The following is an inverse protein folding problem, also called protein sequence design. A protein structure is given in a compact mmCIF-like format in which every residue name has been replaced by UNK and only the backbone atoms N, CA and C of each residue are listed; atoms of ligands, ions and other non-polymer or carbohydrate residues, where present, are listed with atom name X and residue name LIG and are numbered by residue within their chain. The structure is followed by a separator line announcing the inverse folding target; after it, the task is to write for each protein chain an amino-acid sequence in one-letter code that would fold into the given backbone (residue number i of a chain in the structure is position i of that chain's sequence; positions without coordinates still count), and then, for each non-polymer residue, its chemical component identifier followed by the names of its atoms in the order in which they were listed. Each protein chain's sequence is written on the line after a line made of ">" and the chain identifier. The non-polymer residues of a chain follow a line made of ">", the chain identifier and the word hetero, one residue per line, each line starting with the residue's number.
data_IF_771857406360
#
_entry.id   IF_771857406360
#
_cell.length_a   1.000
_cell.length_b   1.000
_cell.length_c   1.000
_cell.angle_alpha   90.00
_cell.angle_beta   90.00
_cell.angle_gamma   90.00
#
_symmetry.space_group_name_H-M   'P 1'
#
loop_
_entity.id
_entity.type
_entity.pdbx_description
1 polymer ?
#
# COMPACT_ATOMS: atom_id res chain seq x y z
N UNK A 1 5.56 -24.87 40.92
CA UNK A 1 4.68 -24.34 41.81
C UNK A 1 3.47 -23.20 41.43
N UNK A 2 2.09 -23.38 41.28
CA UNK A 2 1.13 -22.38 41.77
C UNK A 2 0.95 -21.44 40.79
N UNK A 3 0.36 -21.54 39.49
CA UNK A 3 -1.11 -21.32 38.75
C UNK A 3 -1.75 -19.87 39.58
N UNK A 4 -2.18 -19.25 38.67
CA UNK A 4 -3.22 -18.28 38.95
C UNK A 4 -3.78 -18.06 37.23
N UNK A 5 -5.03 -18.74 37.63
CA UNK A 5 -6.16 -18.53 36.44
C UNK A 5 -7.11 -17.81 37.15
N UNK A 6 -7.77 -16.88 35.95
CA UNK A 6 -8.26 -15.96 36.17
C UNK A 6 -9.45 -15.75 34.95
N UNK A 7 -10.64 -16.82 35.54
CA UNK A 7 -12.02 -16.92 34.62
C UNK A 7 -12.44 -15.50 34.83
N UNK A 8 -12.90 -14.37 33.95
CA UNK A 8 -14.13 -13.36 34.12
C UNK A 8 -15.31 -13.85 33.79
N UNK A 9 -16.24 -14.22 34.17
CA UNK A 9 -17.67 -14.72 33.59
C UNK A 9 -18.54 -13.38 33.44
N UNK A 10 -19.40 -14.32 32.21
CA UNK A 10 -20.63 -13.01 31.65
C UNK A 10 -21.35 -12.28 32.62
N UNK A 11 -21.43 -11.47 32.16
CA UNK A 11 -22.97 -11.13 32.74
C UNK A 11 -23.64 -9.85 31.87
N UNK A 12 -24.92 -10.89 31.27
CA UNK A 12 -26.20 -10.02 30.56
C UNK A 12 -27.04 -8.97 30.75
N UNK A 13 -27.35 -8.06 30.08
CA UNK A 13 -28.35 -7.06 30.62
C UNK A 13 -29.40 -7.43 29.71
N UNK A 14 -30.66 -7.67 29.23
CA UNK A 14 -31.81 -7.55 29.15
C UNK A 14 -32.90 -6.35 28.73
N UNK A 15 -32.94 -5.87 28.44
CA UNK A 15 -34.42 -4.73 28.48
C UNK A 15 -34.11 -3.31 27.48
N UNK A 16 -35.24 -3.11 26.85
CA UNK A 16 -36.20 -3.41 26.36
C UNK A 16 -36.77 -1.47 25.75
N UNK A 17 -37.51 -1.80 24.61
CA UNK A 17 -37.53 -0.17 24.34
C UNK A 17 -38.34 -0.16 23.07
N UNK A 18 -39.76 -1.15 22.57
CA UNK A 18 -40.71 -0.36 21.88
C UNK A 18 -41.04 0.83 21.41
N UNK A 19 -40.92 1.52 20.48
CA UNK A 19 -41.64 2.78 20.58
C UNK A 19 -41.65 3.09 18.29
N UNK A 20 -43.11 2.53 18.61
CA UNK A 20 -43.41 2.90 17.07
C UNK A 20 -43.83 4.28 16.86
N UNK A 21 -43.65 5.21 15.85
CA UNK A 21 -44.85 6.22 15.54
C UNK A 21 -44.75 6.47 13.91
N UNK A 22 -45.86 6.55 13.78
CA UNK A 22 -46.75 6.51 11.96
C UNK A 22 -46.76 7.70 11.75
N UNK A 23 -46.53 8.15 10.75
CA UNK A 23 -47.00 9.65 9.84
C UNK A 23 -47.37 9.31 9.04
N UNK A 24 -48.47 9.48 7.86
CA UNK A 24 -48.34 9.79 7.08
C UNK A 24 -48.75 11.03 6.22
N UNK A 25 -48.61 10.99 5.25
CA UNK A 25 -49.16 11.96 4.16
C UNK A 25 -48.09 13.05 3.38
N UNK A 26 -48.40 13.31 2.51
CA UNK A 26 -49.28 13.60 1.04
C UNK A 26 -48.41 13.37 -0.38
N UNK A 27 -49.52 12.80 -1.20
CA UNK A 27 -49.66 12.88 -2.35
C UNK A 27 -49.27 14.28 -3.16
N UNK A 28 -48.79 14.04 -4.27
CA UNK A 28 -49.36 15.49 -5.34
C UNK A 28 -48.87 14.90 -6.62
N UNK A 29 -49.89 14.81 -7.22
CA UNK A 29 -49.89 14.58 -8.62
C UNK A 29 -49.62 15.86 -9.24
N UNK A 30 -49.26 15.71 -10.70
CA UNK A 30 -48.69 16.87 -11.46
C UNK A 30 -48.30 16.31 -12.81
N UNK A 31 -49.20 15.79 -13.58
CA UNK A 31 -48.79 15.68 -15.24
C UNK A 31 -48.65 17.39 -15.83
N UNK A 32 -48.00 17.10 -16.53
CA UNK A 32 -47.80 17.49 -18.01
C UNK A 32 -46.88 17.03 -19.12
N UNK A 33 -47.67 16.63 -19.81
CA UNK A 33 -46.98 16.37 -21.62
C UNK A 33 -45.63 17.54 -21.93
N UNK A 34 -44.75 16.67 -22.84
CA UNK A 34 -44.31 16.83 -23.59
C UNK A 34 -43.42 16.58 -24.72
N UNK A 35 -43.47 15.76 -25.52
CA UNK A 35 -41.81 15.78 -26.81
C UNK A 35 -40.30 15.74 -26.71
N UNK A 36 -40.88 14.62 -27.10
CA UNK A 36 -39.59 13.47 -27.79
C UNK A 36 -38.35 14.21 -28.30
N UNK A 37 -37.02 13.97 -27.73
CA UNK A 37 -36.13 13.63 -28.98
C UNK A 37 -35.19 12.48 -28.34
N UNK A 38 -34.60 11.90 -29.21
CA UNK A 38 -33.88 10.62 -28.43
C UNK A 38 -32.24 10.84 -28.86
N UNK A 39 -31.86 10.52 -27.18
CA UNK A 39 -30.52 11.30 -26.60
C UNK A 39 -30.14 10.22 -26.86
N UNK A 40 -28.81 10.12 -28.01
CA UNK A 40 -27.45 9.01 -28.08
C UNK A 40 -27.00 8.32 -26.51
N UNK A 41 -27.32 6.85 -26.07
CA UNK A 41 -26.74 6.90 -25.11
C UNK A 41 -25.13 6.83 -25.73
N UNK A 42 -24.61 7.84 -24.81
CA UNK A 42 -23.32 8.21 -24.12
C UNK A 42 -22.24 6.87 -23.03
N UNK A 43 -21.33 5.88 -23.81
CA UNK A 43 -21.15 5.57 -23.11
C UNK A 43 -20.46 5.78 -21.71
N UNK A 44 -21.51 5.28 -20.59
CA UNK A 44 -20.75 5.49 -19.08
C UNK A 44 -19.61 4.33 -19.19
N UNK A 45 -18.48 5.13 -19.19
CA UNK A 45 -17.01 4.23 -18.40
C UNK A 45 -16.94 4.52 -17.32
N UNK A 46 -17.74 3.54 -16.59
CA UNK A 46 -17.49 3.18 -15.35
C UNK A 46 -16.01 3.37 -14.91
N UNK A 47 -15.28 4.37 -14.81
CA UNK A 47 -14.53 4.58 -13.44
C UNK A 47 -15.07 4.58 -12.41
N UNK A 48 -14.52 3.27 -12.15
CA UNK A 48 -14.30 3.07 -10.71
C UNK A 48 -13.44 4.21 -9.85
N UNK A 49 -14.47 5.16 -9.40
CA UNK A 49 -13.57 5.98 -8.46
C UNK A 49 -13.46 5.57 -7.14
N UNK A 50 -12.55 4.99 -7.34
CA UNK A 50 -11.38 4.14 -5.91
C UNK A 50 -11.50 5.59 -4.78
N UNK A 51 -12.07 5.65 -4.06
CA UNK A 51 -12.36 6.22 -2.52
C UNK A 51 -10.91 7.09 -2.06
N UNK A 52 -10.66 8.59 -2.30
CA UNK A 52 -9.28 8.79 -2.07
C UNK A 52 -9.20 8.92 -0.56
N UNK A 53 -9.85 8.33 0.26
CA UNK A 53 -9.89 7.55 1.47
C UNK A 53 -8.85 6.59 2.26
N UNK A 54 -9.08 5.42 0.77
CA UNK A 54 -8.11 4.15 1.51
C UNK A 54 -7.20 4.20 0.70
N UNK A 55 -6.40 4.35 -0.05
CA UNK A 55 -4.87 5.05 -0.53
C UNK A 55 -4.33 5.42 0.62
N UNK A 56 -4.82 6.58 0.52
CA UNK A 56 -4.21 7.95 1.81
C UNK A 56 -3.42 7.25 3.17
N UNK A 57 -4.86 6.20 3.81
CA UNK A 57 -4.51 5.48 4.71
C UNK A 57 -3.39 4.39 4.54
N UNK A 58 -3.11 3.62 3.19
CA UNK A 58 -2.52 2.89 3.24
C UNK A 58 -1.35 3.37 3.08
N UNK A 59 -0.93 4.54 2.48
CA UNK A 59 0.35 4.96 2.17
C UNK A 59 1.29 5.41 3.39
N UNK A 60 0.90 5.47 4.56
CA UNK A 60 1.46 5.59 5.58
C UNK A 60 1.70 4.93 6.98
N UNK A 61 1.75 3.17 6.10
CA UNK A 61 1.86 2.16 7.11
C UNK A 61 3.84 1.97 5.90
N UNK A 62 4.31 1.70 6.93
CA UNK A 62 5.79 1.41 6.13
C UNK A 62 5.53 -0.33 5.92
N UNK A 63 6.22 -0.85 5.04
CA UNK A 63 6.61 -1.60 4.38
C UNK A 63 7.58 -2.12 3.92
N UNK A 64 7.90 -3.74 3.71
CA UNK A 64 9.17 -4.02 3.08
C UNK A 64 9.61 -3.94 2.05
N UNK A 65 10.91 -3.35 1.83
CA UNK A 65 11.56 -2.71 0.52
C UNK A 65 10.82 -1.27 0.27
N UNK A 66 10.12 -0.83 1.54
CA UNK A 66 10.52 1.17 1.54
C UNK A 66 11.35 1.13 1.72
N UNK A 67 12.12 2.49 0.94
CA UNK A 67 13.38 2.93 1.17
C UNK A 67 12.73 4.83 2.22
N UNK A 68 13.17 4.63 2.89
CA UNK A 68 13.34 5.46 4.46
C UNK A 68 14.54 6.61 4.46
N UNK A 69 14.22 7.83 4.85
CA UNK A 69 14.97 8.75 5.55
C UNK A 69 14.58 9.38 6.31
N UNK A 70 15.81 9.05 7.55
CA UNK A 70 15.12 9.49 8.93
C UNK A 70 16.61 10.29 9.37
N UNK A 71 15.56 11.67 9.27
CA UNK A 71 15.91 13.11 10.26
C UNK A 71 16.20 13.13 11.55
N UNK A 72 16.76 13.54 12.32
CA UNK A 72 16.93 13.91 13.50
C UNK A 72 17.03 15.37 13.60
N UNK A 73 16.00 16.22 14.62
CA UNK A 73 16.48 17.19 14.73
C UNK A 73 16.29 17.71 16.62
N UNK A 74 16.64 18.90 16.64
CA UNK A 74 16.29 19.93 17.95
C UNK A 74 17.01 18.66 18.96
N UNK A 75 18.82 18.20 18.16
CA UNK A 75 19.75 17.88 19.25
C UNK A 75 21.33 18.78 18.61
N UNK A 76 21.72 19.13 19.86
CA UNK A 76 23.28 19.85 19.21
C UNK A 76 23.73 19.20 18.38
N UNK A 77 24.00 17.64 18.75
CA UNK A 77 24.95 16.89 17.54
C UNK A 77 23.97 15.89 16.32
N UNK A 78 23.48 16.69 15.84
CA UNK A 78 22.11 15.57 14.79
C UNK A 78 23.44 15.54 13.86
N UNK A 79 23.17 13.92 13.97
CA UNK A 79 24.05 12.51 13.54
C UNK A 79 23.45 12.90 11.97
N UNK A 80 24.14 12.53 10.64
CA UNK A 80 23.83 12.59 9.96
C UNK A 80 22.43 11.68 9.10
N UNK A 81 21.75 12.25 8.22
CA UNK A 81 20.27 11.85 8.23
C UNK A 81 20.90 9.97 7.46
N UNK A 82 19.87 9.25 8.23
CA UNK A 82 20.30 8.24 8.07
C UNK A 82 19.07 7.50 7.18
N UNK A 83 19.75 7.22 5.77
CA UNK A 83 18.82 6.03 4.57
C UNK A 83 19.17 4.69 4.42
N UNK A 84 17.57 3.98 5.03
CA UNK A 84 17.43 2.33 4.83
C UNK A 84 16.26 1.90 4.19
N UNK A 85 16.68 0.87 3.67
CA UNK A 85 15.52 0.13 3.09
C UNK A 85 14.77 -0.82 4.40
N UNK A 86 13.47 -0.73 4.36
CA UNK A 86 12.92 -1.53 5.51
C UNK A 86 13.18 -3.29 5.24
N UNK A 87 13.76 -3.74 5.83
CA UNK A 87 14.05 -5.65 5.45
C UNK A 87 12.28 -6.28 6.15
N UNK A 88 12.94 -6.96 5.34
CA UNK A 88 11.67 -8.19 5.05
C UNK A 88 11.29 -8.87 7.12
N UNK A 89 12.19 -8.38 7.86
CA UNK A 89 11.83 -8.58 9.06
C UNK A 89 11.16 -7.34 9.87
N UNK A 90 11.35 -6.19 9.06
CA UNK A 90 10.51 -4.83 9.58
C UNK A 90 11.90 -4.83 10.57
N UNK A 91 12.80 -5.21 11.22
CA UNK A 91 14.25 -4.01 12.37
C UNK A 91 14.89 -3.07 11.25
N UNK A 92 14.80 -2.03 11.88
CA UNK A 92 15.52 -1.03 11.33
C UNK A 92 16.52 -0.49 12.31
N UNK A 93 17.68 -0.72 12.16
CA UNK A 93 19.47 0.01 13.29
C UNK A 93 19.51 1.52 12.83
N UNK A 94 19.54 2.15 14.32
CA UNK A 94 19.24 3.56 14.24
C UNK A 94 20.73 3.68 14.43
N UNK A 95 21.12 5.18 14.78
CA UNK A 95 22.36 6.23 15.69
C UNK A 95 22.67 5.02 16.82
N UNK A 96 24.14 5.06 17.35
CA UNK A 96 24.15 4.06 18.94
C UNK A 96 23.18 2.95 19.06
N UNK A 97 23.14 2.51 18.00
CA UNK A 97 22.95 0.57 18.23
C UNK A 97 21.42 0.36 18.74
N UNK A 98 20.09 1.63 18.51
CA UNK A 98 19.16 1.63 18.37
C UNK A 98 18.08 0.96 17.55
N UNK A 99 17.73 -0.27 18.10
CA UNK A 99 16.68 -1.08 17.13
C UNK A 99 15.40 -0.43 17.19
N UNK A 100 14.76 -0.73 15.96
CA UNK A 100 13.39 -0.47 16.23
C UNK A 100 12.36 -1.59 15.06
N UNK A 101 11.07 -2.32 15.35
CA UNK A 101 10.52 -3.16 14.50
C UNK A 101 9.33 -1.51 13.95
N UNK A 102 9.55 -1.50 12.51
CA UNK A 102 8.84 -0.22 12.16
C UNK A 102 7.39 -1.64 10.57
N UNK A 103 7.60 -2.42 10.48
CA UNK A 103 6.80 -3.15 9.97
C UNK A 103 5.30 -2.73 10.31
N UNK A 104 4.38 -2.62 9.58
CA UNK A 104 3.09 -2.39 9.70
C UNK A 104 2.63 -1.52 10.70
N UNK A 105 3.76 -0.24 10.64
CA UNK A 105 3.60 0.81 12.10
C UNK A 105 2.79 2.32 11.07
N UNK A 106 2.07 2.80 11.44
CA UNK A 106 2.28 4.03 10.79
C UNK A 106 3.27 4.99 11.18
N UNK A 107 3.89 5.62 10.13
CA UNK A 107 4.95 6.35 9.66
C UNK A 107 5.41 7.05 11.10
N UNK A 108 4.25 7.86 11.69
CA UNK A 108 3.88 9.17 12.93
C UNK A 108 4.41 8.16 14.02
N UNK A 109 3.35 7.02 13.96
CA UNK A 109 3.70 6.05 15.67
C UNK A 109 5.17 5.93 15.78
N UNK A 110 5.84 5.06 15.21
CA UNK A 110 7.32 4.96 14.33
C UNK A 110 8.30 6.54 14.64
N UNK A 111 7.50 7.30 14.35
CA UNK A 111 8.31 8.67 14.56
C UNK A 111 8.42 8.99 16.21
N UNK A 112 7.22 8.69 16.91
CA UNK A 112 7.14 9.10 17.98
C UNK A 112 7.68 7.88 19.02
N UNK A 113 8.05 6.72 18.78
CA UNK A 113 8.21 5.85 19.14
C UNK A 113 9.88 5.75 18.87
N UNK A 114 10.54 6.49 18.31
CA UNK A 114 12.04 6.26 18.24
C UNK A 114 12.50 7.66 19.29
N UNK A 115 11.54 8.36 19.46
CA UNK A 115 11.85 9.52 19.72
C UNK A 115 11.41 9.35 21.48
N UNK A 116 10.70 8.36 21.90
CA UNK A 116 10.41 8.09 22.64
C UNK A 116 12.07 6.90 23.73
N UNK A 117 12.37 6.03 22.50
CA UNK A 117 13.44 5.25 23.26
C UNK A 117 14.64 6.35 23.45
N UNK A 118 15.07 7.13 22.36
CA UNK A 118 16.16 8.01 22.59
C UNK A 118 15.72 9.17 23.88
N UNK A 119 14.74 9.19 24.34
CA UNK A 119 14.77 10.11 25.32
C UNK A 119 14.49 9.19 26.96
N UNK A 120 13.16 8.20 26.92
CA UNK A 120 12.61 8.13 27.87
C UNK A 120 14.08 6.30 28.14
N UNK A 121 13.86 5.70 27.28
CA UNK A 121 14.57 4.31 27.78
C UNK A 121 15.94 3.99 27.69
N UNK A 122 16.92 5.35 26.80
CA UNK A 122 18.68 5.47 26.70
C UNK A 122 18.76 6.91 27.18
N UNK A 123 17.97 7.49 27.43
CA UNK A 123 18.43 8.67 27.89
C UNK A 123 19.55 9.55 27.19
N UNK A 124 19.48 9.41 25.98
CA UNK A 124 20.84 9.62 25.20
C UNK A 124 20.41 11.29 24.67
N UNK A 125 19.30 11.84 24.39
CA UNK A 125 18.83 13.36 24.42
C UNK A 125 17.75 13.46 25.22
N UNK A 126 17.32 14.63 25.88
CA UNK A 126 16.33 15.10 26.47
C UNK A 126 15.40 15.68 25.65
N UNK A 127 15.47 16.23 24.39
CA UNK A 127 14.54 15.98 23.51
C UNK A 127 14.81 15.94 21.96
N UNK A 128 14.58 15.08 21.60
CA UNK A 128 14.85 14.93 20.08
C UNK A 128 13.35 14.84 19.37
N UNK A 129 13.35 15.47 18.02
CA UNK A 129 12.40 15.54 17.04
C UNK A 129 12.44 14.49 15.64
N UNK A 130 12.37 13.32 15.65
CA UNK A 130 12.32 12.41 14.38
C UNK A 130 11.30 12.68 13.44
N UNK A 131 12.24 12.93 11.92
CA UNK A 131 11.06 12.69 11.00
C UNK A 131 11.24 11.98 9.93
N UNK A 132 10.18 10.80 9.77
CA UNK A 132 10.55 9.87 8.64
C UNK A 132 10.40 9.95 7.22
N UNK A 133 10.88 10.03 6.21
CA UNK A 133 10.66 10.64 4.90
C UNK A 133 10.89 9.78 4.13
N UNK A 134 9.39 8.85 3.59
CA UNK A 134 9.26 8.14 2.36
C UNK A 134 10.41 8.66 1.18
N UNK A 135 11.68 8.00 0.56
CA UNK A 135 11.76 8.37 -0.98
C UNK A 135 10.99 7.31 -1.56
N UNK A 136 11.41 8.23 -2.78
CA UNK A 136 10.33 7.20 -4.41
C UNK A 136 11.21 6.17 -4.43
N UNK A 137 10.72 5.06 -4.77
CA UNK A 137 10.84 3.10 -5.28
C UNK A 137 10.26 3.33 -6.53
N UNK A 138 11.16 2.48 -6.98
CA UNK A 138 10.73 2.46 -8.87
C UNK A 138 10.99 0.96 -8.76
N UNK A 139 10.11 0.80 -9.89
CA UNK A 139 10.22 -0.95 -10.61
C UNK A 139 10.92 -0.41 -11.77
N UNK A 140 11.61 -1.65 -12.48
CA UNK A 140 12.33 -1.44 -13.84
C UNK A 140 11.32 -2.45 -14.49
N UNK A 141 10.82 -1.79 -15.55
CA UNK A 141 9.94 -2.14 -16.70
C UNK A 141 10.58 -2.49 -17.97
N UNK A 142 10.73 -3.77 -18.78
CA UNK A 142 12.26 -3.95 -19.52
C UNK A 142 10.89 -4.95 -20.88
N UNK A 143 11.74 -4.60 -22.16
CA UNK A 143 11.75 -6.15 -23.23
C UNK A 143 10.37 -5.30 -23.59
N UNK A 144 9.54 -6.10 -24.30
CA UNK A 144 8.51 -6.03 -25.55
C UNK A 144 7.36 -5.46 -24.32
N UNK A 145 7.26 -4.29 -24.02
CA UNK A 145 6.43 -3.34 -23.38
C UNK A 145 6.33 -1.91 -24.47
N UNK A 146 5.45 -1.78 -24.98
CA UNK A 146 5.03 -0.09 -25.26
C UNK A 146 6.47 1.15 -24.82
N UNK A 147 6.30 1.31 -23.41
CA UNK A 147 7.56 2.34 -23.17
C UNK A 147 8.43 1.75 -21.85
N UNK A 148 9.28 0.78 -22.68
CA UNK A 148 10.13 0.36 -21.44
C UNK A 148 11.07 1.76 -20.01
N UNK A 149 10.20 1.29 -19.55
CA UNK A 149 10.85 2.73 -18.39
C UNK A 149 10.75 2.02 -16.49
N UNK A 150 11.55 2.71 -16.15
CA UNK A 150 11.45 2.90 -14.33
C UNK A 150 9.91 3.48 -13.68
N UNK A 151 8.95 3.09 -13.51
CA UNK A 151 7.84 2.82 -13.33
C UNK A 151 7.99 3.61 -11.45
N UNK A 152 7.25 4.55 -11.14
CA UNK A 152 7.42 4.44 -9.72
C UNK A 152 6.13 3.80 -8.60
N UNK A 153 6.89 2.96 -7.90
CA UNK A 153 6.06 1.81 -7.08
C UNK A 153 5.07 2.91 -5.94
N UNK A 154 4.04 2.29 -6.04
CA UNK A 154 3.07 3.25 -5.35
C UNK A 154 2.43 2.28 -4.07
N UNK A 155 2.87 1.31 -3.96
CA UNK A 155 2.76 0.07 -2.77
C UNK A 155 1.39 -0.30 -3.52
N UNK A 156 1.76 -2.05 -2.97
CA UNK A 156 0.33 -2.86 -3.55
C UNK A 156 0.66 -3.15 -5.31
N UNK A 157 1.67 -2.92 -6.00
CA UNK A 157 1.83 -3.09 -7.48
C UNK A 157 1.99 -4.28 -7.87
N UNK A 158 0.72 -5.02 -8.62
CA UNK A 158 1.71 -6.20 -9.27
C UNK A 158 2.40 -6.36 -10.64
N UNK A 159 2.68 -7.03 -10.93
CA UNK A 159 3.18 -7.61 -12.58
C UNK A 159 2.38 -6.91 -13.57
N UNK A 160 0.76 -7.31 -14.02
CA UNK A 160 0.19 -6.72 -14.47
C UNK A 160 -0.16 -5.02 -14.25
N UNK A 161 0.04 -4.47 -13.08
CA UNK A 161 -0.31 -3.24 -13.33
C UNK A 161 1.06 -2.30 -13.53
N UNK A 162 2.05 -3.00 -13.34
CA UNK A 162 3.09 -2.60 -13.64
C UNK A 162 3.62 -2.18 -15.29
N UNK A 163 3.24 -3.89 -15.95
CA UNK A 163 3.14 -3.56 -17.07
C UNK A 163 2.04 -2.49 -18.02
N UNK A 164 0.81 -2.40 -17.31
CA UNK A 164 -0.25 -1.84 -17.62
C UNK A 164 0.15 -0.36 -17.62
N UNK A 165 1.09 0.21 -16.73
CA UNK A 165 2.27 1.55 -16.50
C UNK A 165 3.10 1.85 -17.76
N UNK A 166 3.53 0.53 -17.60
CA UNK A 166 4.60 1.01 -19.16
C UNK A 166 3.86 0.89 -20.74
N UNK A 167 2.63 0.96 -20.32
CA UNK A 167 1.87 1.36 -21.67
C UNK A 167 1.41 -0.28 -22.25
N UNK A 168 1.51 -1.03 -21.52
CA UNK A 168 0.94 -2.72 -21.69
C UNK A 168 2.13 -3.00 -23.10
N UNK A 169 1.33 -4.59 -23.07
CA UNK A 169 2.73 -5.06 -24.09
C UNK A 169 2.48 -4.41 -25.71
N UNK A 170 3.90 -5.09 -26.15
CA UNK A 170 3.97 -5.29 -27.65
C UNK A 170 2.87 -6.27 -28.26
N UNK A 171 2.51 -5.98 -29.39
CA UNK A 171 2.40 -7.35 -30.37
C UNK A 171 2.86 -8.40 -29.95
N UNK A 172 4.30 -8.46 -30.22
CA UNK A 172 5.38 -9.72 -30.08
C UNK A 172 5.45 -10.07 -28.37
N UNK A 173 4.91 -9.44 -27.77
CA UNK A 173 5.17 -9.74 -26.28
C UNK A 173 4.58 -11.40 -25.95
N UNK A 174 5.50 -11.81 -25.10
CA UNK A 174 5.49 -13.71 -24.96
C UNK A 174 4.49 -13.23 -23.30
N UNK A 175 3.10 -13.08 -23.37
CA UNK A 175 2.37 -12.85 -22.25
C UNK A 175 2.24 -13.76 -20.99
N UNK A 176 2.59 -15.41 -21.77
CA UNK A 176 2.63 -16.57 -20.78
C UNK A 176 4.11 -16.69 -19.73
N UNK A 177 4.91 -15.64 -20.22
CA UNK A 177 6.55 -15.99 -19.42
C UNK A 177 7.13 -14.80 -19.12
N UNK A 178 6.41 -13.84 -18.57
CA UNK A 178 7.13 -12.60 -17.93
C UNK A 178 8.10 -13.15 -16.60
N UNK A 179 9.31 -12.88 -16.89
CA UNK A 179 10.23 -12.86 -15.90
C UNK A 179 10.32 -11.90 -14.71
N UNK A 180 9.99 -11.95 -13.84
CA UNK A 180 10.35 -11.07 -12.44
C UNK A 180 11.69 -11.42 -11.31
N UNK A 181 12.59 -10.39 -11.54
CA UNK A 181 13.88 -10.43 -10.44
C UNK A 181 13.65 -10.09 -9.45
N UNK A 182 13.94 -10.31 -8.57
CA UNK A 182 13.40 -9.68 -6.66
C UNK A 182 14.75 -9.19 -6.97
N UNK A 183 14.64 -7.68 -6.39
CA UNK A 183 15.97 -7.15 -6.22
C UNK A 183 16.82 -7.53 -4.57
N UNK A 184 15.83 -7.63 -3.88
CA UNK A 184 16.78 -8.15 -2.50
C UNK A 184 17.43 -9.73 -2.80
N UNK A 185 16.43 -10.81 -3.30
CA UNK A 185 17.22 -12.60 -3.30
C UNK A 185 17.90 -12.18 -4.88
N UNK A 186 18.18 -11.66 -5.59
CA UNK A 186 18.49 -11.75 -7.17
C UNK A 186 17.53 -13.49 -7.64
N UNK A 187 16.03 -13.60 -7.18
CA UNK A 187 15.45 -14.90 -7.46
C UNK A 187 14.45 -14.32 -8.75
N UNK A 188 14.61 -15.11 -9.77
CA UNK A 188 13.48 -15.30 -10.83
C UNK A 188 12.46 -16.06 -10.72
N UNK A 189 11.57 -15.64 -10.74
CA UNK A 189 9.89 -16.33 -10.81
C UNK A 189 9.27 -15.57 -12.43
N UNK A 190 8.67 -16.93 -12.85
CA UNK A 190 8.48 -16.87 -14.28
C UNK A 190 6.49 -16.98 -14.22
N UNK A 191 5.93 -15.45 -14.48
CA UNK A 191 4.41 -15.53 -14.34
C UNK A 191 3.77 -16.08 -15.82
N UNK A 192 2.67 -16.07 -15.63
CA UNK A 192 1.52 -15.77 -16.84
C UNK A 192 0.42 -15.27 -16.53
N UNK A 193 0.91 -13.66 -17.30
CA UNK A 193 0.06 -12.61 -17.07
C UNK A 193 -1.32 -12.80 -17.65
N UNK A 194 -1.18 -13.71 -18.94
CA UNK A 194 -2.58 -13.96 -19.55
C UNK A 194 -3.38 -14.84 -18.32
N UNK A 195 -3.07 -15.34 -17.97
CA UNK A 195 -3.61 -16.35 -16.45
C UNK A 195 -4.21 -15.20 -15.38
N UNK A 196 -3.56 -14.64 -15.26
CA UNK A 196 -3.37 -13.55 -14.42
C UNK A 196 -4.13 -12.68 -14.39
N UNK A 197 -4.52 -12.32 -15.62
CA UNK A 197 -5.55 -11.33 -15.65
C UNK A 197 -6.98 -11.97 -15.34
N UNK A 198 -7.14 -13.02 -15.58
CA UNK A 198 -8.61 -13.75 -15.42
C UNK A 198 -8.82 -14.59 -13.68
N UNK A 199 -7.67 -14.19 -13.11
CA UNK A 199 -7.25 -15.36 -12.09
C UNK A 199 -6.53 -14.09 -11.15
N UNK A 200 -7.09 -13.19 -10.40
CA UNK A 200 -5.84 -12.24 -9.53
C UNK A 200 -4.55 -13.23 -8.38
N UNK A 201 -4.97 -14.03 -7.93
CA UNK A 201 -4.57 -14.76 -7.32
C UNK A 201 -3.08 -15.27 -7.93
N UNK A 202 -3.26 -15.61 -9.29
CA UNK A 202 -2.10 -15.55 -9.66
C UNK A 202 -1.05 -14.26 -10.34
N UNK A 203 -1.53 -13.16 -9.89
CA UNK A 203 -0.57 -11.99 -10.07
C UNK A 203 0.09 -11.72 -9.12
N UNK A 204 1.50 -11.79 -9.03
CA UNK A 204 2.71 -11.44 -8.15
C UNK A 204 2.90 -10.16 -7.79
N UNK A 205 2.50 -9.67 -6.28
CA UNK A 205 2.93 -8.65 -6.09
C UNK A 205 4.45 -7.99 -6.10
N UNK A 206 4.98 -7.13 -6.54
CA UNK A 206 5.79 -6.12 -6.59
C UNK A 206 6.37 -5.56 -5.59
N UNK A 207 7.82 -5.58 -5.29
CA UNK A 207 8.49 -5.10 -4.24
C UNK A 207 9.23 -3.94 -4.85
N UNK A 208 9.76 -2.97 -3.73
CA UNK A 208 10.44 -1.76 -4.97
C UNK A 208 12.10 -1.97 -5.31
N UNK A 209 12.03 -1.49 -6.07
CA UNK A 209 13.45 -2.33 -6.94
C UNK A 209 13.62 -3.58 -7.78
N UNK A 210 12.35 -4.21 -7.63
CA UNK A 210 12.06 -5.25 -8.90
C UNK A 210 12.08 -4.91 -10.05
N UNK A 211 12.94 -5.78 -10.80
CA UNK A 211 12.68 -6.02 -12.41
C UNK A 211 12.03 -7.33 -12.49
N UNK A 212 11.18 -6.20 -13.93
CA UNK A 212 10.26 -7.13 -14.81
C UNK A 212 10.40 -6.81 -16.25
N UNK A 213 10.65 -8.09 -16.88
CA UNK A 213 10.98 -8.09 -17.87
C UNK A 213 10.27 -9.32 -18.72
N UNK A 214 9.30 -8.77 -19.93
CA UNK A 214 8.69 -9.51 -20.88
C UNK A 214 9.69 -9.77 -22.05
N UNK A 215 9.59 -11.30 -21.98
CA UNK A 215 10.45 -11.77 -23.41
C UNK A 215 9.50 -11.65 -24.53
N UNK A 216 10.10 -11.81 -25.81
CA UNK A 216 10.00 -12.03 -27.20
C UNK A 216 8.53 -12.66 -27.35
N UNK A 217 7.90 -13.30 -27.56
CA UNK A 217 7.19 -14.33 -28.41
C UNK A 217 8.25 -14.84 -29.16
N UNK A 218 8.54 -16.20 -29.48
CA UNK A 218 9.25 -17.15 -30.36
C UNK A 218 7.69 -17.35 -31.39
N UNK A 219 7.83 -17.16 -32.45
CA UNK A 219 6.90 -17.30 -33.27
C UNK A 219 7.51 -18.63 -34.27
#
# INVERSE_FOLDING_TARGET
>A
MKWFNRKFRSAGWLLGGLLALLLAGCASTGSTDSDSEPAVPAGAGASAATSPGDDALSADYLRPGDRIKIVYNDIPDSPTPTEQVVPEDGRIILPRGVEVVVLGKKRTDVEREIATIYVEEKRIYRKITVTIERMASFISVGGEVRAPSSVVYRGDMSVSAAIAAAGGFTEFANRSRVIVTRAATKKQITINVRKAVNDPKLDVMLYPGDQVYVPRSRI
#
